data_IF_142882791460
#
_entry.id   IF_142882791460
#
_cell.length_a   1.000
_cell.length_b   1.000
_cell.length_c   1.000
_cell.angle_alpha   90.00
_cell.angle_beta   90.00
_cell.angle_gamma   90.00
#
_symmetry.space_group_name_H-M   'P 1'
#
loop_
_entity.id
_entity.type
_entity.pdbx_description
1 polymer ?
#
# COMPACT_ATOMS: atom_id res chain seq x y z
N UNK A 1 22.50 -32.06 16.32
CA UNK A 1 21.61 -31.24 14.59
C UNK A 1 19.97 -30.70 14.55
N UNK A 2 19.77 -29.71 15.00
CA UNK A 2 18.52 -29.01 15.43
C UNK A 2 17.94 -28.86 13.59
N UNK A 3 16.61 -29.37 13.44
CA UNK A 3 16.34 -29.30 12.16
C UNK A 3 16.49 -27.49 11.18
N UNK A 4 16.39 -27.61 10.39
CA UNK A 4 16.62 -26.49 9.70
C UNK A 4 14.92 -25.49 9.84
N UNK A 5 14.95 -24.28 10.04
CA UNK A 5 13.61 -23.48 10.04
C UNK A 5 12.90 -23.69 9.17
N UNK A 6 11.42 -24.15 9.52
CA UNK A 6 10.37 -24.42 8.39
C UNK A 6 10.35 -23.41 6.99
N UNK A 7 10.29 -22.14 7.37
CA UNK A 7 10.91 -21.48 6.58
C UNK A 7 11.87 -21.38 5.39
N UNK A 8 13.19 -21.82 6.10
CA UNK A 8 14.28 -22.06 5.54
C UNK A 8 14.17 -23.16 4.28
N UNK A 9 13.71 -24.34 4.74
CA UNK A 9 13.23 -25.65 3.85
C UNK A 9 12.36 -24.96 2.62
N UNK A 10 11.18 -23.65 3.26
CA UNK A 10 10.69 -23.47 1.79
C UNK A 10 10.83 -22.81 1.09
N UNK A 11 12.08 -22.01 1.18
CA UNK A 11 12.23 -20.99 0.58
C UNK A 11 13.46 -22.19 -0.39
N UNK A 12 14.30 -22.99 0.02
CA UNK A 12 15.27 -24.13 -0.58
C UNK A 12 14.41 -25.08 -1.81
N UNK A 13 13.22 -25.26 -1.07
CA UNK A 13 12.45 -26.48 -2.13
C UNK A 13 12.07 -25.72 -3.06
N UNK A 14 11.37 -23.94 -3.57
CA UNK A 14 10.71 -23.91 -4.39
C UNK A 14 11.86 -23.04 -5.02
N UNK A 15 13.21 -22.89 -4.78
CA UNK A 15 14.29 -22.54 -5.45
C UNK A 15 14.59 -23.92 -6.18
N UNK A 16 14.64 -25.23 -5.93
CA UNK A 16 14.84 -26.25 -6.35
C UNK A 16 13.79 -26.58 -7.24
N UNK A 17 12.32 -26.39 -7.32
CA UNK A 17 11.24 -26.37 -8.29
C UNK A 17 11.51 -25.32 -9.43
N UNK A 18 12.34 -24.37 -8.69
CA UNK A 18 12.04 -23.36 -10.19
C UNK A 18 13.33 -24.30 -11.06
N UNK A 19 14.23 -24.29 -10.68
CA UNK A 19 15.36 -25.29 -11.56
C UNK A 19 14.56 -26.41 -12.05
N UNK A 20 14.17 -27.57 -11.59
CA UNK A 20 14.17 -28.62 -11.86
C UNK A 20 12.66 -28.93 -12.64
N UNK A 21 11.41 -27.62 -12.40
CA UNK A 21 10.14 -28.21 -12.94
C UNK A 21 9.40 -26.63 -13.77
N UNK A 22 10.80 -26.13 -13.58
CA UNK A 22 9.76 -25.12 -14.25
C UNK A 22 9.76 -24.89 -15.84
N UNK A 23 10.92 -25.57 -16.31
CA UNK A 23 10.91 -26.00 -17.60
C UNK A 23 11.83 -27.18 -17.68
N UNK A 24 10.85 -28.43 -17.73
CA UNK A 24 11.73 -29.67 -17.20
C UNK A 24 12.29 -29.90 -18.81
N UNK A 25 12.31 -29.63 -19.97
CA UNK A 25 13.14 -30.00 -21.12
C UNK A 25 13.91 -29.43 -21.06
N UNK A 26 14.68 -28.00 -20.37
CA UNK A 26 16.04 -27.68 -20.66
C UNK A 26 16.41 -28.09 -19.89
N UNK A 27 16.56 -29.27 -18.82
CA UNK A 27 17.29 -29.77 -18.42
C UNK A 27 18.65 -29.20 -16.90
N UNK A 28 18.36 -28.07 -16.76
CA UNK A 28 18.88 -27.16 -15.97
C UNK A 28 19.49 -27.62 -15.04
N UNK A 29 21.11 -27.76 -14.77
CA UNK A 29 21.92 -28.09 -13.62
C UNK A 29 22.19 -26.78 -12.40
N UNK A 30 22.60 -27.08 -11.60
CA UNK A 30 23.23 -26.50 -10.32
C UNK A 30 24.26 -25.47 -11.51
N UNK A 31 25.73 -26.67 -12.00
CA UNK A 31 26.62 -25.94 -12.79
C UNK A 31 26.01 -24.73 -13.82
N UNK A 32 25.25 -25.25 -14.78
CA UNK A 32 24.19 -24.25 -15.97
C UNK A 32 23.96 -22.94 -15.48
N UNK A 33 22.69 -23.26 -14.19
CA UNK A 33 22.06 -22.18 -13.48
C UNK A 33 23.37 -21.23 -12.97
N UNK A 34 24.14 -21.66 -12.31
CA UNK A 34 25.57 -21.14 -11.25
C UNK A 34 26.13 -20.18 -12.35
N UNK A 35 26.16 -20.65 -13.52
CA UNK A 35 27.68 -19.85 -14.82
C UNK A 35 26.52 -18.75 -15.67
N UNK A 36 24.86 -19.04 -16.08
CA UNK A 36 23.91 -18.29 -16.65
C UNK A 36 24.17 -16.60 -15.34
N UNK A 37 24.11 -17.04 -13.82
CA UNK A 37 24.54 -15.87 -12.93
C UNK A 37 25.76 -15.33 -12.56
N UNK A 38 27.13 -15.79 -13.08
CA UNK A 38 27.94 -15.81 -12.91
C UNK A 38 28.19 -14.27 -14.05
N UNK A 39 27.42 -13.96 -14.87
CA UNK A 39 28.00 -12.50 -15.99
C UNK A 39 27.89 -11.48 -14.96
N UNK A 40 27.26 -11.22 -14.14
CA UNK A 40 27.96 -9.90 -13.51
C UNK A 40 28.92 -10.62 -11.92
N UNK A 41 28.96 -11.78 -11.23
CA UNK A 41 29.64 -11.95 -10.45
C UNK A 41 29.28 -12.85 -9.96
N UNK A 42 31.03 -13.86 -10.19
CA UNK A 42 31.11 -15.57 -10.08
C UNK A 42 30.86 -16.15 -9.03
N UNK A 43 29.85 -17.33 -9.79
CA UNK A 43 29.04 -17.75 -8.48
C UNK A 43 29.57 -19.25 -9.23
N UNK A 44 29.67 -19.60 -7.77
CA UNK A 44 30.47 -21.46 -7.47
C UNK A 44 28.98 -22.59 -7.70
N UNK A 45 28.52 -23.51 -8.53
CA UNK A 45 27.56 -24.48 -8.41
C UNK A 45 27.64 -25.27 -6.95
N UNK A 46 28.38 -24.82 -6.23
CA UNK A 46 28.22 -25.47 -4.46
C UNK A 46 27.48 -24.89 -3.87
N UNK A 47 27.20 -23.26 -4.26
CA UNK A 47 27.15 -22.47 -3.82
C UNK A 47 25.21 -22.37 -3.89
N UNK A 48 25.07 -22.65 -5.10
CA UNK A 48 23.19 -22.96 -5.42
C UNK A 48 22.83 -24.20 -4.97
N UNK A 49 23.80 -25.26 -4.90
CA UNK A 49 24.08 -26.10 -3.88
C UNK A 49 23.07 -26.05 -2.71
N UNK A 50 23.96 -25.33 -1.88
CA UNK A 50 23.56 -24.87 -0.47
C UNK A 50 22.30 -24.34 -0.32
N UNK A 51 21.45 -23.67 -1.29
CA UNK A 51 20.30 -22.31 -1.39
C UNK A 51 19.10 -24.07 -1.33
N UNK A 52 19.42 -24.99 -2.45
CA UNK A 52 18.87 -25.70 -2.46
C UNK A 52 18.62 -26.51 -1.33
N UNK A 53 19.80 -26.93 -0.47
CA UNK A 53 19.32 -28.28 0.41
C UNK A 53 18.63 -27.63 1.33
N UNK A 54 17.90 -28.92 1.42
CA UNK A 54 16.43 -29.57 2.27
C UNK A 54 16.93 -29.57 3.65
N UNK A 55 18.48 -29.65 3.99
CA UNK A 55 18.88 -30.13 5.35
C UNK A 55 19.63 -28.96 6.32
N UNK A 56 20.01 -28.47 5.43
CA UNK A 56 20.86 -27.03 5.75
C UNK A 56 20.80 -26.34 4.42
N UNK A 57 19.65 -25.46 4.41
CA UNK A 57 19.34 -24.33 3.98
C UNK A 57 19.89 -23.10 3.69
N UNK A 58 20.91 -22.28 2.70
CA UNK A 58 21.48 -21.52 2.82
C UNK A 58 20.36 -20.20 2.39
N UNK A 59 20.26 -18.93 3.20
CA UNK A 59 19.59 -18.01 2.54
C UNK A 59 20.33 -17.48 1.14
N UNK A 60 19.72 -17.48 0.00
CA UNK A 60 20.65 -16.42 -1.18
C UNK A 60 20.56 -14.85 -0.62
N UNK A 61 21.57 -14.01 -1.18
CA UNK A 61 22.16 -12.96 -1.15
C UNK A 61 20.33 -12.08 -2.16
N UNK A 62 19.74 -10.65 -1.65
CA UNK A 62 18.71 -10.58 -2.39
C UNK A 62 19.17 -10.29 -4.05
N UNK A 63 20.30 -10.17 -4.24
CA UNK A 63 20.64 -9.48 -5.61
C UNK A 63 20.09 -10.83 -6.00
N UNK A 64 20.78 -11.85 -6.07
CA UNK A 64 20.57 -13.39 -6.32
C UNK A 64 19.29 -14.14 -6.36
N UNK A 65 18.32 -13.82 -5.28
CA UNK A 65 16.90 -13.85 -5.29
C UNK A 65 16.48 -12.90 -6.96
N UNK A 66 16.75 -12.27 -6.88
CA UNK A 66 16.03 -10.73 -7.96
C UNK A 66 16.95 -11.90 -9.50
N UNK A 67 18.18 -12.15 -9.44
CA UNK A 67 18.70 -13.15 -10.41
C UNK A 67 17.73 -14.75 -10.81
N UNK A 68 17.36 -14.77 -9.75
CA UNK A 68 16.50 -16.10 -9.73
C UNK A 68 15.42 -16.00 -10.36
N UNK A 69 14.24 -14.76 -10.23
CA UNK A 69 13.28 -14.11 -10.43
C UNK A 69 12.93 -13.89 -12.31
N UNK A 70 14.46 -13.10 -12.49
CA UNK A 70 14.50 -12.55 -13.53
C UNK A 70 14.92 -13.73 -14.65
N UNK A 71 15.66 -14.49 -14.24
CA UNK A 71 15.91 -15.99 -15.52
C UNK A 71 14.67 -16.93 -15.31
N UNK A 72 13.60 -16.85 -14.60
CA UNK A 72 12.45 -17.86 -14.52
C UNK A 72 11.76 -16.98 -14.87
N UNK A 73 11.54 -15.51 -15.65
CA UNK A 73 10.56 -14.89 -15.78
C UNK A 73 10.01 -15.06 -17.53
N UNK A 74 10.98 -15.74 -17.95
CA UNK A 74 11.21 -15.98 -19.20
C UNK A 74 11.53 -17.21 -19.96
N UNK A 75 10.80 -18.02 -20.89
CA UNK A 75 12.02 -18.99 -21.28
C UNK A 75 12.90 -18.81 -22.28
N UNK A 76 13.36 -17.63 -22.91
CA UNK A 76 14.43 -17.16 -23.81
C UNK A 76 15.77 -17.09 -22.78
N UNK A 77 15.61 -17.17 -21.33
CA UNK A 77 16.57 -17.73 -20.36
C UNK A 77 17.50 -18.93 -20.84
N UNK A 78 16.95 -19.80 -22.00
CA UNK A 78 17.06 -21.51 -21.42
C UNK A 78 16.92 -21.95 -23.31
N UNK A 79 16.73 -20.77 -24.04
CA UNK A 79 16.68 -21.21 -25.45
C UNK A 79 17.46 -21.86 -26.03
N UNK A 80 18.41 -21.14 -25.78
CA UNK A 80 19.80 -21.31 -26.41
C UNK A 80 21.13 -21.64 -24.75
N UNK A 81 22.07 -21.48 -24.62
CA UNK A 81 23.18 -21.57 -23.44
C UNK A 81 22.57 -20.80 -21.94
N UNK A 82 21.98 -20.99 -21.00
CA UNK A 82 21.31 -20.72 -20.01
C UNK A 82 22.18 -19.15 -19.73
N UNK A 83 21.48 -18.37 -19.53
CA UNK A 83 21.67 -16.57 -19.69
C UNK A 83 20.88 -16.15 -18.80
N UNK A 84 21.38 -14.78 -18.07
CA UNK A 84 20.26 -14.21 -17.64
C UNK A 84 19.68 -13.00 -18.61
N UNK A 85 19.36 -12.64 -18.79
CA UNK A 85 18.61 -11.54 -19.83
C UNK A 85 18.45 -10.20 -18.69
N UNK A 86 19.12 -9.01 -19.74
CA UNK A 86 19.21 -7.87 -19.01
C UNK A 86 17.48 -7.53 -18.86
N UNK A 87 17.05 -6.58 -17.73
CA UNK A 87 15.87 -6.07 -17.46
C UNK A 87 14.62 -5.68 -18.54
N UNK A 88 15.82 -4.63 -19.58
CA UNK A 88 15.58 -3.97 -20.50
C UNK A 88 14.91 -4.56 -21.77
N UNK A 89 15.33 -5.74 -21.53
CA UNK A 89 15.27 -7.06 -22.94
C UNK A 89 13.77 -7.94 -22.73
N UNK A 90 13.41 -7.72 -21.69
CA UNK A 90 11.95 -8.18 -20.87
C UNK A 90 10.92 -7.98 -21.61
N UNK A 91 9.86 -8.64 -22.18
CA UNK A 91 8.59 -8.24 -22.89
C UNK A 91 7.71 -7.89 -21.82
N UNK A 92 6.64 -7.06 -21.57
CA UNK A 92 5.55 -6.76 -20.70
C UNK A 92 5.14 -8.01 -20.11
N UNK A 93 5.22 -9.28 -20.71
CA UNK A 93 4.42 -10.29 -20.06
C UNK A 93 5.18 -10.82 -19.08
N UNK A 94 6.59 -10.84 -19.51
CA UNK A 94 7.92 -11.23 -18.92
C UNK A 94 8.02 -10.24 -17.65
N UNK A 95 8.19 -8.78 -18.05
CA UNK A 95 8.11 -8.26 -16.47
C UNK A 95 7.03 -8.68 -15.82
N UNK A 96 5.46 -8.79 -16.00
CA UNK A 96 4.65 -9.50 -15.26
C UNK A 96 5.04 -10.36 -14.35
N UNK A 97 5.27 -11.64 -15.09
CA UNK A 97 6.00 -12.93 -14.94
C UNK A 97 7.14 -12.53 -13.38
N UNK A 98 8.14 -11.70 -13.88
CA UNK A 98 9.85 -10.99 -13.18
C UNK A 98 8.89 -10.59 -12.01
N UNK A 99 8.04 -9.61 -12.01
CA UNK A 99 7.17 -9.30 -10.44
C UNK A 99 6.86 -10.50 -9.74
N UNK A 100 6.22 -10.91 -10.66
CA UNK A 100 5.35 -12.15 -10.06
C UNK A 100 6.38 -12.85 -8.78
N UNK A 101 7.51 -13.41 -10.00
CA UNK A 101 8.46 -14.43 -8.72
C UNK A 101 9.26 -13.49 -8.05
N UNK A 102 9.50 -12.42 -8.40
CA UNK A 102 10.62 -11.42 -7.36
C UNK A 102 9.70 -11.20 -5.79
N UNK A 103 8.30 -10.91 -6.04
CA UNK A 103 7.32 -10.49 -4.49
C UNK A 103 7.33 -12.00 -4.00
N UNK A 104 7.24 -13.63 -4.67
CA UNK A 104 7.38 -14.46 -3.93
C UNK A 104 8.48 -15.04 -3.37
N UNK A 105 9.43 -15.12 -4.08
CA UNK A 105 10.83 -15.36 -3.69
C UNK A 105 11.72 -14.43 -2.52
N UNK A 106 11.18 -13.15 -2.94
CA UNK A 106 11.59 -12.19 -1.66
C UNK A 106 10.63 -12.70 -0.25
N UNK A 107 9.60 -13.07 -0.39
CA UNK A 107 8.64 -12.94 0.77
C UNK A 107 9.42 -14.53 1.57
N UNK A 108 9.66 -15.62 0.53
CA UNK A 108 10.04 -16.60 0.96
C UNK A 108 11.79 -16.78 1.59
N UNK A 109 12.48 -15.87 1.32
CA UNK A 109 13.96 -14.99 1.56
C UNK A 109 13.49 -14.84 2.94
N UNK A 110 13.07 -13.79 3.57
CA UNK A 110 12.18 -12.76 4.76
C UNK A 110 11.99 -13.70 5.91
N UNK A 111 11.22 -14.24 5.21
CA UNK A 111 10.82 -15.86 6.37
C UNK A 111 11.91 -17.03 6.49
N UNK A 112 12.94 -16.73 5.59
CA UNK A 112 13.35 -17.67 5.91
C UNK A 112 15.16 -17.53 6.30
N UNK A 113 15.49 -15.90 6.40
CA UNK A 113 16.32 -14.74 6.86
C UNK A 113 16.57 -14.93 8.48
N UNK A 114 14.99 -14.62 8.61
CA UNK A 114 14.69 -13.83 9.81
C UNK A 114 15.30 -12.73 10.04
N UNK A 115 15.22 -11.84 9.20
CA UNK A 115 15.46 -10.65 8.62
C UNK A 115 13.78 -10.13 8.60
N UNK A 116 13.32 -9.59 10.17
CA UNK A 116 12.20 -8.41 10.23
C UNK A 116 12.24 -7.66 8.71
N UNK A 117 13.39 -7.11 8.14
CA UNK A 117 13.05 -5.88 7.29
C UNK A 117 12.83 -6.60 5.91
N UNK A 118 13.63 -7.61 5.61
CA UNK A 118 13.05 -8.47 4.55
C UNK A 118 11.58 -9.10 4.77
N UNK A 119 11.14 -9.43 5.83
CA UNK A 119 9.52 -9.59 5.96
C UNK A 119 8.60 -9.16 5.79
N UNK A 120 7.79 -8.47 4.37
CA UNK A 120 7.23 -8.01 3.95
C UNK A 120 7.55 -6.34 3.87
N UNK A 121 7.71 -5.92 2.80
CA UNK A 121 7.55 -5.10 2.16
C UNK A 121 5.84 -5.25 1.74
N UNK A 122 4.92 -5.62 3.01
CA UNK A 122 3.83 -5.31 2.47
C UNK A 122 3.36 -3.65 1.94
N UNK A 123 3.77 -3.34 1.24
CA UNK A 123 2.95 -2.03 0.80
C UNK A 123 1.31 -2.63 1.30
N UNK A 124 0.73 -1.42 2.24
CA UNK A 124 -0.78 -1.21 2.10
C UNK A 124 -1.57 -1.16 1.21
N UNK A 125 -1.04 -0.61 0.03
CA UNK A 125 -1.73 -0.77 -1.23
C UNK A 125 -1.85 -1.57 -1.85
N UNK A 126 -0.85 -3.01 -1.77
CA UNK A 126 -1.43 -4.72 -2.20
C UNK A 126 -2.30 -5.24 -1.90
N UNK A 127 -3.13 -5.49 -2.56
CA UNK A 127 -4.09 -6.51 -2.15
C UNK A 127 -3.87 -8.02 -2.83
N UNK A 128 -3.93 -9.18 -1.96
CA UNK A 128 -3.73 -10.44 -2.08
C UNK A 128 -4.76 -11.41 -3.36
N UNK A 129 -5.93 -10.73 -3.72
CA UNK A 129 -6.31 -11.02 -4.67
C UNK A 129 -6.88 -10.18 -6.03
N UNK A 130 -8.00 -11.02 -6.66
CA UNK A 130 -8.35 -10.06 -8.56
C UNK A 130 -9.31 -9.41 -7.94
N UNK A 131 -10.02 -9.24 -6.94
CA UNK A 131 -11.47 -8.44 -6.90
C UNK A 131 -11.47 -6.98 -7.27
N UNK A 132 -11.97 -6.33 -6.74
CA UNK A 132 -12.32 -5.04 -7.06
C UNK A 132 -12.04 -3.94 -5.99
N UNK A 133 -11.19 -2.59 -6.14
CA UNK A 133 -11.06 -1.73 -5.76
C UNK A 133 -11.94 -0.17 -5.94
N UNK A 134 -12.79 0.07 -4.56
CA UNK A 134 -13.61 1.11 -5.22
C UNK A 134 -13.23 1.85 -4.12
N UNK A 135 -12.68 3.32 -5.16
CA UNK A 135 -12.55 4.24 -4.08
C UNK A 135 -13.87 5.26 -4.18
N UNK A 136 -14.50 6.01 -3.30
CA UNK A 136 -15.30 6.83 -2.55
C UNK A 136 -14.53 8.11 -2.48
N UNK A 137 -14.53 9.30 -3.41
CA UNK A 137 -14.29 10.37 -3.09
C UNK A 137 -14.98 11.02 -2.66
N UNK A 138 -14.92 12.70 -2.06
CA UNK A 138 -15.50 13.47 -2.06
C UNK A 138 -16.12 14.17 -3.10
N UNK A 139 -17.51 14.63 -2.48
CA UNK A 139 -18.04 15.17 -4.26
C UNK A 139 -17.98 17.02 -3.82
N UNK A 140 -18.13 17.75 -4.58
CA UNK A 140 -18.07 18.94 -4.57
C UNK A 140 -19.55 19.38 -4.14
N UNK A 141 -20.13 20.42 -3.31
CA UNK A 141 -21.14 20.95 -3.51
C UNK A 141 -21.75 21.52 -4.99
N UNK A 142 -23.05 21.51 -5.00
CA UNK A 142 -23.13 21.61 -6.64
C UNK A 142 -22.50 22.73 -7.01
N UNK A 143 -22.60 24.43 -6.13
CA UNK A 143 -22.04 25.34 -6.52
C UNK A 143 -21.05 25.81 -6.50
N UNK A 144 -19.72 24.44 -6.23
CA UNK A 144 -18.61 24.48 -6.52
C UNK A 144 -17.97 23.66 -7.32
N UNK A 145 -19.04 22.98 -8.44
CA UNK A 145 -18.87 21.70 -9.41
C UNK A 145 -18.42 22.48 -10.57
N UNK A 146 -17.41 22.26 -11.10
CA UNK A 146 -16.97 22.35 -12.31
C UNK A 146 -17.80 22.67 -13.58
N UNK A 147 -17.52 23.69 -14.34
CA UNK A 147 -19.22 23.79 -15.54
C UNK A 147 -19.62 22.80 -16.43
N UNK A 148 -18.19 21.64 -16.83
CA UNK A 148 -18.35 20.14 -17.30
C UNK A 148 -18.70 19.10 -16.05
N UNK A 149 -19.30 19.18 -15.47
CA UNK A 149 -19.91 18.16 -14.64
C UNK A 149 -21.41 17.77 -14.63
N UNK A 150 -21.67 18.95 -15.51
CA UNK A 150 -23.62 18.24 -15.98
C UNK A 150 -23.56 17.06 -16.98
N UNK A 151 -23.55 16.02 -16.65
CA UNK A 151 -24.26 15.07 -17.70
C UNK A 151 -24.99 15.00 -18.92
N UNK A 152 -25.65 16.19 -18.78
CA UNK A 152 -25.99 16.42 -19.90
C UNK A 152 -25.10 17.21 -21.44
N UNK A 153 -24.14 17.37 -20.78
CA UNK A 153 -23.14 18.56 -21.60
C UNK A 153 -22.55 17.26 -22.34
N UNK A 154 -22.10 17.31 -23.76
CA UNK A 154 -21.51 16.42 -24.68
C UNK A 154 -19.76 16.57 -24.29
N UNK A 155 -19.29 17.41 -23.48
CA UNK A 155 -18.23 17.73 -23.30
C UNK A 155 -17.93 17.43 -21.45
N UNK A 156 -18.94 16.40 -21.06
CA UNK A 156 -19.01 16.41 -19.71
C UNK A 156 -17.62 15.40 -18.80
N UNK A 157 -17.33 15.91 -18.05
CA UNK A 157 -16.74 15.42 -17.40
C UNK A 157 -16.28 15.44 -16.22
N UNK A 158 -16.53 13.66 -15.68
CA UNK A 158 -16.93 13.15 -14.32
C UNK A 158 -16.16 13.95 -12.93
N UNK A 159 -14.71 14.12 -13.13
CA UNK A 159 -14.04 14.56 -12.02
C UNK A 159 -13.96 15.62 -11.74
N UNK A 160 -14.72 16.57 -12.40
CA UNK A 160 -15.33 18.02 -12.21
C UNK A 160 -16.24 18.42 -11.38
N UNK A 161 -16.66 17.14 -10.85
CA UNK A 161 -17.60 17.02 -9.50
C UNK A 161 -16.85 16.34 -8.20
N UNK A 162 -15.58 16.15 -8.93
CA UNK A 162 -15.08 15.66 -7.19
C UNK A 162 -14.28 16.74 -6.23
N UNK A 163 -13.83 16.71 -5.25
CA UNK A 163 -13.36 17.06 -4.42
C UNK A 163 -12.16 16.28 -4.16
N UNK A 164 -10.85 16.78 -3.62
CA UNK A 164 -9.67 16.05 -3.30
C UNK A 164 -9.04 15.19 -4.52
N UNK A 165 -9.22 15.86 -5.57
CA UNK A 165 -8.59 14.86 -6.90
C UNK A 165 -6.95 15.16 -6.87
N UNK A 166 -6.35 15.53 -6.02
CA UNK A 166 -4.77 15.73 -5.95
C UNK A 166 -4.61 14.42 -5.42
N UNK A 167 -5.28 14.02 -4.00
CA UNK A 167 -4.93 12.86 -3.74
C UNK A 167 -5.74 11.32 -4.17
N UNK A 168 -6.95 11.70 -4.93
CA UNK A 168 -7.52 10.59 -5.65
C UNK A 168 -6.21 10.48 -7.12
N UNK A 169 -6.18 11.08 -7.97
CA UNK A 169 -5.37 10.84 -9.03
C UNK A 169 -3.46 9.98 -8.16
N UNK A 170 -3.29 10.50 -7.33
CA UNK A 170 -2.31 10.02 -6.97
C UNK A 170 -2.40 8.57 -6.03
N UNK A 171 -3.28 8.91 -5.67
CA UNK A 171 -3.38 6.96 -5.28
C UNK A 171 -4.09 6.15 -5.78
N UNK A 172 -4.95 6.54 -6.82
CA UNK A 172 -5.61 5.94 -7.84
C UNK A 172 -3.97 5.38 -9.04
N UNK A 173 -3.51 6.36 -9.14
CA UNK A 173 -2.14 6.41 -10.13
C UNK A 173 -0.89 4.35 -9.54
N UNK A 174 -0.95 5.01 -8.34
CA UNK A 174 -0.14 3.93 -7.10
C UNK A 174 -0.90 2.80 -6.96
N UNK A 175 -2.07 2.78 -6.79
CA UNK A 175 -2.46 1.46 -6.54
C UNK A 175 -2.54 0.58 -8.05
N UNK A 176 -3.22 1.04 -9.20
CA UNK A 176 -2.86 0.66 -10.13
C UNK A 176 -1.74 -0.16 -10.62
N UNK A 177 -0.83 0.61 -10.24
CA UNK A 177 0.61 0.41 -10.67
C UNK A 177 1.44 -0.94 -9.49
N UNK A 178 0.36 -0.94 -8.57
CA UNK A 178 0.41 -1.81 -7.69
C UNK A 178 0.25 -3.38 -7.81
N UNK A 179 -1.08 -2.90 -8.75
CA UNK A 179 -2.67 -4.36 -8.65
C UNK A 179 -2.85 -4.06 -10.05
N UNK A 180 -1.66 -4.66 -11.21
CA UNK A 180 -2.35 -4.35 -12.39
C UNK A 180 -3.08 -5.30 -12.71
N UNK A 181 -3.56 -6.36 -12.48
CA UNK A 181 -4.88 -7.19 -12.36
C UNK A 181 -6.03 -6.60 -11.71
N UNK A 182 -5.86 -5.93 -10.70
CA UNK A 182 -7.53 -5.89 -10.29
C UNK A 182 -8.07 -4.63 -11.16
N UNK A 183 -9.49 -4.59 -11.41
CA UNK A 183 -10.43 -3.71 -11.23
C UNK A 183 -10.45 -2.45 -10.48
N UNK A 184 -9.73 -1.89 -10.98
CA UNK A 184 -10.14 0.01 -9.80
C UNK A 184 -10.97 0.70 -10.60
N UNK A 185 -12.14 1.27 -9.67
CA UNK A 185 -12.79 2.25 -10.38
C UNK A 185 -12.96 3.33 -9.21
N UNK A 186 -13.33 4.27 -9.18
CA UNK A 186 -13.77 5.56 -8.32
C UNK A 186 -15.77 6.51 -8.70
N UNK A 187 -15.86 6.60 -7.47
CA UNK A 187 -17.27 7.01 -7.51
C UNK A 187 -17.40 8.26 -6.66
N UNK A 188 -18.10 9.55 -6.76
CA UNK A 188 -18.44 10.10 -5.61
C UNK A 188 -19.82 9.51 -5.16
N UNK A 189 -19.85 10.07 -4.01
CA UNK A 189 -20.93 9.37 -2.83
C UNK A 189 -22.62 8.98 -3.50
N UNK A 190 -22.67 10.28 -4.21
CA UNK A 190 -24.18 10.45 -5.13
C UNK A 190 -24.27 9.11 -5.99
N UNK A 191 -23.14 8.51 -6.46
CA UNK A 191 -23.19 7.50 -7.48
C UNK A 191 -22.58 6.44 -6.82
N UNK A 192 -22.60 5.97 -5.46
CA UNK A 192 -22.12 4.33 -5.10
C UNK A 192 -23.42 3.88 -4.78
N UNK A 193 -23.02 2.55 -5.45
CA UNK A 193 -24.68 1.36 -5.77
C UNK A 193 -23.48 0.39 -4.44
N UNK A 194 -24.16 -0.35 -4.10
CA UNK A 194 -24.53 -1.71 -3.05
C UNK A 194 -23.16 -2.27 -3.21
N UNK A 195 -22.92 -2.49 -4.49
CA UNK A 195 -21.67 -3.78 -4.65
C UNK A 195 -20.71 -2.89 -4.75
N UNK A 196 -20.48 -1.75 -5.11
CA UNK A 196 -19.23 -0.92 -4.54
C UNK A 196 -18.45 -0.65 -3.59
N UNK A 197 -19.67 -0.97 -2.15
CA UNK A 197 -18.83 -0.57 -0.93
C UNK A 197 -18.97 -2.23 -0.43
N UNK A 198 -18.33 -3.86 -1.37
CA UNK A 198 -18.56 -5.06 -0.80
C UNK A 198 -17.61 -5.22 -1.35
N UNK A 199 -16.30 -4.29 -1.99
CA UNK A 199 -15.31 -4.49 -2.46
C UNK A 199 -14.07 -4.44 -1.31
N UNK A 200 -13.03 -3.90 -1.98
CA UNK A 200 -11.49 -3.70 -1.52
C UNK A 200 -12.40 -2.08 -0.98
N UNK A 201 -12.67 -1.23 -0.20
CA UNK A 201 -13.38 0.39 -0.06
C UNK A 201 -12.41 1.24 0.20
N UNK A 202 -12.01 2.54 -0.53
CA UNK A 202 -10.94 3.53 -0.12
C UNK A 202 -11.67 4.59 0.12
N UNK A 203 -12.13 5.45 0.66
CA UNK A 203 -12.66 6.49 1.22
C UNK A 203 -11.79 7.86 1.68
N UNK A 204 -12.07 8.47 1.09
CA UNK A 204 -10.88 10.00 0.33
C UNK A 204 -12.10 11.13 1.04
N UNK A 205 -11.32 11.54 1.70
CA UNK A 205 -11.98 12.91 2.47
C UNK A 205 -13.25 12.81 3.44
N UNK A 206 -12.88 14.29 3.79
CA UNK A 206 -13.71 14.03 5.05
C UNK A 206 -15.55 13.98 5.12
N UNK A 207 -15.75 14.11 6.12
CA UNK A 207 -17.22 13.51 6.36
C UNK A 207 -18.56 14.34 5.95
N UNK A 208 -17.62 15.52 5.76
CA UNK A 208 -18.88 17.02 5.48
C UNK A 208 -19.28 16.59 3.71
N UNK A 209 -18.09 16.27 2.66
CA UNK A 209 -18.45 15.54 1.44
C UNK A 209 -18.28 14.70 1.07
N UNK A 210 -18.18 13.96 1.74
CA UNK A 210 -18.27 12.55 2.06
C UNK A 210 -19.36 11.25 3.27
N UNK A 211 -20.29 11.29 2.45
CA UNK A 211 -21.25 10.95 3.55
C UNK A 211 -20.73 9.26 3.70
N UNK A 212 -20.20 8.67 2.58
CA UNK A 212 -19.97 7.14 2.77
C UNK A 212 -19.06 6.97 3.59
N UNK A 213 -18.01 8.09 4.02
CA UNK A 213 -16.46 8.41 5.17
C UNK A 213 -17.80 8.13 6.23
N UNK A 214 -18.50 9.26 6.50
CA UNK A 214 -19.32 9.00 7.84
C UNK A 214 -20.13 7.84 8.44
N UNK A 215 -20.49 6.97 7.46
CA UNK A 215 -21.42 6.27 7.76
C UNK A 215 -20.86 4.66 7.75
N UNK A 216 -19.68 4.54 6.85
CA UNK A 216 -18.96 3.33 7.01
C UNK A 216 -17.98 3.45 7.95
N UNK A 217 -17.35 4.95 8.49
CA UNK A 217 -16.11 4.99 9.57
C UNK A 217 -17.31 4.53 10.96
N UNK A 218 -18.40 4.73 11.13
CA UNK A 218 -19.54 4.75 12.56
C UNK A 218 -19.57 3.15 12.78
N UNK A 219 -19.74 1.88 11.11
CA UNK A 219 -19.68 0.60 11.31
C UNK A 219 -18.63 -0.04 11.41
N UNK A 220 -17.34 0.82 10.98
CA UNK A 220 -15.85 0.23 11.59
C UNK A 220 -15.46 0.41 13.01
N UNK A 221 -16.45 1.22 13.82
CA UNK A 221 -16.20 1.59 15.30
C UNK A 221 -14.91 2.08 15.46
N UNK A 222 -14.11 2.91 14.70
CA UNK A 222 -12.94 3.35 14.73
C UNK A 222 -13.22 4.45 16.33
N UNK A 223 -11.56 4.33 16.64
CA UNK A 223 -11.91 5.01 18.33
C UNK A 223 -11.71 6.97 18.05
N UNK A 224 -11.61 7.05 16.35
CA UNK A 224 -11.10 8.40 16.19
C UNK A 224 -12.22 8.73 15.13
N UNK A 225 -12.95 9.35 15.74
CA UNK A 225 -14.24 10.21 14.61
C UNK A 225 -14.09 11.56 14.40
N UNK A 226 -14.74 12.11 13.49
CA UNK A 226 -14.41 13.52 12.53
C UNK A 226 -15.42 14.33 13.14
N UNK A 227 -15.83 15.34 13.75
CA UNK A 227 -17.26 16.22 14.28
C UNK A 227 -17.70 16.92 13.34
N UNK A 228 -18.53 17.25 13.40
CA UNK A 228 -19.63 18.01 12.16
C UNK A 228 -19.89 19.14 13.14
N UNK A 229 -20.25 20.53 12.93
CA UNK A 229 -20.41 21.55 13.78
C UNK A 229 -20.53 22.90 12.76
N UNK A 230 -21.62 22.61 12.01
CA UNK A 230 -22.21 24.24 11.04
C UNK A 230 -21.40 25.38 11.89
N UNK A 231 -21.31 25.37 12.88
CA UNK A 231 -20.91 26.79 13.39
C UNK A 231 -19.55 26.59 13.59
N UNK A 232 -18.35 26.33 13.24
CA UNK A 232 -17.28 25.79 13.50
C UNK A 232 -16.65 26.11 12.21
N UNK A 233 -16.11 27.38 12.02
CA UNK A 233 -15.37 28.44 10.80
C UNK A 233 -14.04 27.69 10.70
N UNK A 234 -13.84 26.76 11.72
CA UNK A 234 -12.03 26.32 11.46
C UNK A 234 -11.94 24.86 11.06
N UNK A 235 -12.83 24.17 10.65
CA UNK A 235 -12.96 22.89 9.98
C UNK A 235 -13.46 21.79 10.74
N UNK A 236 -13.76 20.49 10.75
CA UNK A 236 -14.51 19.96 11.17
C UNK A 236 -13.22 19.24 12.09
N UNK A 237 -12.79 18.97 13.48
CA UNK A 237 -12.03 18.33 14.27
C UNK A 237 -12.07 17.12 14.39
N UNK A 238 -10.78 15.81 14.67
CA UNK A 238 -10.92 14.83 15.14
C UNK A 238 -10.84 14.59 16.66
N UNK A 239 -11.63 13.81 16.95
CA UNK A 239 -12.10 13.50 18.20
C UNK A 239 -11.74 12.19 18.59
N UNK A 240 -11.05 11.70 19.50
CA UNK A 240 -10.45 10.24 19.77
C UNK A 240 -11.52 10.35 21.16
N UNK A 241 -12.28 9.29 21.63
CA UNK A 241 -12.89 9.11 22.43
C UNK A 241 -12.16 8.67 23.71
N UNK A 242 -11.46 9.62 25.13
CA UNK A 242 -10.62 8.90 25.74
C UNK A 242 -11.10 7.78 26.92
N UNK A 243 -10.01 7.11 27.41
CA UNK A 243 -10.21 6.01 28.08
C UNK A 243 -11.04 6.56 29.56
N UNK A 244 -10.91 8.19 29.85
CA UNK A 244 -11.19 8.35 30.94
C UNK A 244 -11.86 9.07 31.08
N UNK A 245 -12.73 9.20 29.92
CA UNK A 245 -14.47 9.58 29.78
C UNK A 245 -14.20 11.31 29.19
N UNK A 246 -12.70 11.61 28.46
CA UNK A 246 -12.33 13.34 28.15
C UNK A 246 -12.18 12.46 26.81
N UNK A 247 -12.80 13.35 25.86
CA UNK A 247 -12.53 13.12 24.34
C UNK A 247 -11.14 13.97 24.06
N UNK A 248 -10.20 14.00 23.78
CA UNK A 248 -8.92 15.04 22.80
C UNK A 248 -9.83 14.91 21.63
N UNK A 249 -9.52 16.63 21.39
CA UNK A 249 -9.61 17.32 20.20
C UNK A 249 -8.64 17.76 19.32
N UNK A 250 -8.34 16.92 17.88
CA UNK A 250 -7.51 17.68 16.76
C UNK A 250 -7.70 18.42 15.95
N UNK A 251 -7.37 19.63 15.77
CA UNK A 251 -7.37 20.87 14.92
C UNK A 251 -6.17 21.68 14.53
N UNK A 252 -6.88 22.07 13.18
CA UNK A 252 -5.87 22.21 12.54
C UNK A 252 -4.94 23.94 12.91
N UNK A 253 -3.47 24.23 12.45
CA UNK A 253 -2.79 25.17 12.91
C UNK A 253 -3.03 26.06 11.82
N UNK A 254 -2.97 27.69 12.35
CA UNK A 254 -2.97 28.34 11.31
C UNK A 254 -1.81 29.49 11.05
N UNK A 255 -1.37 29.73 10.24
CA UNK A 255 -0.43 30.67 10.15
C UNK A 255 -1.04 32.02 10.10
N UNK A 256 -2.00 31.98 9.59
CA UNK A 256 -3.27 33.14 9.27
C UNK A 256 -4.59 32.69 9.34
N UNK A 257 -5.88 32.92 10.35
CA UNK A 257 -6.61 32.26 10.23
C UNK A 257 -7.35 33.12 9.40
N UNK A 258 -7.36 34.66 9.38
CA UNK A 258 -8.49 35.58 8.63
C UNK A 258 -7.78 36.06 7.19
N UNK A 259 -6.75 35.38 6.50
CA UNK A 259 -6.33 35.33 5.41
C UNK A 259 -6.76 33.55 4.85
N UNK A 260 -6.71 32.89 5.87
CA UNK A 260 -6.86 31.07 5.64
C UNK A 260 -5.65 30.30 5.36
N UNK A 261 -4.66 31.12 5.49
CA UNK A 261 -3.21 30.26 5.67
C UNK A 261 -2.70 29.41 6.61
N UNK A 262 -3.18 28.17 5.93
CA UNK A 262 -2.87 26.47 6.80
C UNK A 262 -0.98 26.58 7.10
N UNK A 263 -0.75 26.52 8.46
CA UNK A 263 0.44 26.14 9.09
C UNK A 263 0.29 24.89 9.00
N UNK A 264 -0.46 23.87 9.89
CA UNK A 264 -0.54 22.20 10.15
C UNK A 264 -1.96 22.17 9.64
N UNK A 265 -2.28 20.83 9.04
CA UNK A 265 -3.14 20.29 9.08
C UNK A 265 -3.39 19.10 9.88
N UNK A 266 -4.48 18.12 10.34
CA UNK A 266 -4.58 17.30 10.53
C UNK A 266 -5.21 15.91 9.43
N UNK A 267 -4.83 14.72 9.39
CA UNK A 267 -4.72 14.02 8.23
C UNK A 267 -5.24 13.09 9.38
N UNK A 268 -5.73 11.50 8.50
CA UNK A 268 -6.21 10.14 9.19
C UNK A 268 -5.89 9.39 8.38
N UNK A 269 -4.96 8.32 8.32
CA UNK A 269 -4.44 7.43 7.81
C UNK A 269 -5.55 6.00 8.53
N UNK A 270 -6.32 5.43 8.27
CA UNK A 270 -6.93 4.17 8.88
C UNK A 270 -7.04 2.77 7.62
N UNK A 271 -6.63 1.86 8.37
CA UNK A 271 -7.29 0.46 7.55
C UNK A 271 -7.92 -0.68 8.75
N UNK A 272 -8.74 -0.85 8.25
CA UNK A 272 -9.30 -2.11 8.52
C UNK A 272 -10.16 -3.19 7.76
N UNK A 273 -10.58 -4.30 8.36
CA UNK A 273 -11.59 -5.10 7.82
C UNK A 273 -12.81 -4.24 7.12
N UNK A 274 -12.98 -4.61 6.08
CA UNK A 274 -14.84 -3.87 5.88
C UNK A 274 -15.94 -4.42 6.43
N UNK A 275 -16.42 -3.86 6.93
CA UNK A 275 -17.84 -4.34 7.61
C UNK A 275 -18.72 -4.42 7.14
N UNK A 276 -18.89 -4.48 6.09
CA UNK A 276 -19.96 -4.53 4.66
C UNK A 276 -18.91 -6.34 4.00
N UNK A 277 -17.88 -6.15 4.06
CA UNK A 277 -17.59 -7.98 3.76
C UNK A 277 -15.80 -7.49 4.42
N UNK A 278 -16.48 -8.45 5.80
CA UNK A 278 -14.89 -8.81 6.64
C UNK A 278 -13.62 -9.56 5.27
N UNK A 279 -13.96 -10.29 4.46
CA UNK A 279 -12.91 -10.96 3.87
C UNK A 279 -11.70 -9.83 2.85
N UNK A 280 -12.18 -8.21 3.09
CA UNK A 280 -12.19 -7.08 2.31
C UNK A 280 -11.35 -6.78 3.22
N UNK A 281 -10.66 -5.11 2.46
CA UNK A 281 -10.49 -4.18 3.63
C UNK A 281 -10.97 -2.80 3.08
N UNK A 282 -11.32 -2.03 4.51
CA UNK A 282 -11.45 -0.63 4.31
C UNK A 282 -10.68 0.19 4.26
N UNK A 283 -9.99 1.67 3.62
CA UNK A 283 -9.04 2.05 3.57
C UNK A 283 -9.97 3.30 4.01
N UNK A 284 -9.05 4.22 4.79
CA UNK A 284 -9.50 5.36 4.91
C UNK A 284 -8.72 6.62 4.62
N UNK A 285 -8.25 7.83 4.00
CA UNK A 285 -7.63 8.65 3.93
C UNK A 285 -8.27 9.65 4.22
N UNK A 286 -8.69 10.38 4.98
CA UNK A 286 -9.39 11.82 5.74
C UNK A 286 -8.33 12.63 6.10
N UNK A 287 -8.84 14.29 6.33
CA UNK A 287 -7.90 15.05 7.01
C UNK A 287 -9.03 16.51 7.19
N UNK A 288 -8.39 17.63 8.22
CA UNK A 288 -9.76 18.19 8.16
C UNK A 288 -9.82 19.41 6.81
N UNK A 289 -8.99 19.56 6.23
CA UNK A 289 -8.73 20.02 4.90
C UNK A 289 -8.37 19.45 4.02
N UNK A 290 -7.94 19.55 2.62
CA UNK A 290 -7.36 19.04 2.01
C UNK A 290 -6.00 18.85 1.68
N UNK A 291 -5.26 19.27 2.43
CA UNK A 291 -3.75 19.06 2.73
C UNK A 291 -3.76 18.35 3.75
N UNK A 292 -4.62 17.90 4.90
CA UNK A 292 -4.57 16.31 6.11
C UNK A 292 -4.85 15.72 4.75
N UNK A 293 -5.81 15.41 3.93
CA UNK A 293 -6.20 14.25 3.31
C UNK A 293 -4.80 13.87 2.42
N UNK A 294 -4.60 14.47 1.65
CA UNK A 294 -3.34 14.78 0.39
C UNK A 294 -2.28 14.36 1.79
N UNK A 295 -1.54 14.64 2.64
CA UNK A 295 -1.01 14.06 3.70
C UNK A 295 -0.97 12.44 3.77
N UNK A 296 -2.29 12.32 4.20
CA UNK A 296 -2.84 10.62 4.61
C UNK A 296 -2.24 10.08 3.57
N UNK A 297 -2.60 10.49 2.15
CA UNK A 297 -2.59 9.54 0.79
C UNK A 297 -0.82 9.63 0.92
N UNK A 298 -0.14 10.64 0.49
CA UNK A 298 1.43 10.63 0.45
C UNK A 298 1.99 9.83 1.46
N UNK A 299 1.69 9.64 2.33
CA UNK A 299 2.36 8.85 3.55
C UNK A 299 2.77 7.23 3.27
N UNK A 300 1.73 6.81 2.54
CA UNK A 300 2.30 5.20 1.55
C UNK A 300 2.09 5.47 0.39
N UNK A 301 2.62 6.33 -0.58
CA UNK A 301 2.60 6.88 -2.02
C UNK A 301 4.03 7.52 -2.23
N UNK A 302 4.46 8.02 -1.07
CA UNK A 302 5.50 9.09 -1.40
C UNK A 302 6.91 8.29 -1.73
N UNK A 303 8.05 8.16 -2.94
CA UNK A 303 8.40 7.52 -2.68
C UNK A 303 10.03 7.35 -2.07
N UNK A 304 10.23 8.75 -1.24
CA UNK A 304 10.63 9.19 -0.51
C UNK A 304 10.58 8.60 1.02
N UNK A 305 9.16 8.50 1.49
CA UNK A 305 9.13 8.32 3.00
C UNK A 305 8.48 6.89 3.02
N UNK A 306 7.70 6.75 2.23
CA UNK A 306 6.70 5.52 1.66
C UNK A 306 7.64 4.42 2.72
N UNK A 307 8.75 4.05 2.24
CA UNK A 307 8.98 2.39 3.02
C UNK A 307 9.56 2.70 4.18
N UNK A 308 9.91 3.94 4.46
CA UNK A 308 9.87 4.07 5.90
C UNK A 308 8.49 4.39 7.15
N UNK A 309 7.60 4.41 6.05
CA UNK A 309 6.35 4.91 6.92
C UNK A 309 5.66 3.42 7.09
N UNK A 310 5.74 2.51 5.83
CA UNK A 310 5.28 0.76 6.04
C UNK A 310 6.25 0.49 6.79
N UNK A 311 7.51 0.38 7.19
CA UNK A 311 7.96 0.28 8.44
C UNK A 311 7.68 0.13 10.01
N UNK A 312 7.17 1.69 9.87
CA UNK A 312 6.81 1.93 11.37
C UNK A 312 5.37 1.22 11.59
N UNK A 313 4.42 1.07 10.08
CA UNK A 313 2.63 0.52 10.39
C UNK A 313 3.66 -1.16 10.86
N UNK A 314 4.15 -1.90 10.13
CA UNK A 314 4.57 -3.53 10.09
C UNK A 314 4.87 -3.11 11.91
N UNK A 315 5.65 -2.17 12.37
CA UNK A 315 6.65 -2.24 13.80
C UNK A 315 5.36 -2.09 14.55
N UNK A 316 4.48 -1.02 14.60
CA UNK A 316 3.60 -1.18 15.68
C UNK A 316 2.57 -1.63 15.68
N UNK A 317 1.86 -1.79 14.52
CA UNK A 317 0.70 -2.96 14.46
C UNK A 317 0.94 -4.17 13.98
N UNK A 318 1.94 -4.72 13.42
CA UNK A 318 1.99 -6.25 13.58
C UNK A 318 1.50 -6.84 11.81
N UNK A 319 1.34 -7.87 12.32
CA UNK A 319 0.05 -8.33 10.98
C UNK A 319 -1.34 -8.70 11.22
N UNK A 320 -1.38 -7.32 12.35
CA UNK A 320 -2.99 -7.39 12.84
C UNK A 320 -4.11 -7.05 11.53
N UNK A 321 -3.15 -6.18 10.69
CA UNK A 321 -4.39 -5.75 9.42
C UNK A 321 -5.08 -4.77 9.65
N UNK A 322 -5.13 -3.73 10.86
CA UNK A 322 -5.93 -2.83 11.18
C UNK A 322 -5.25 -2.24 12.24
N UNK A 323 -4.89 -0.99 11.54
CA UNK A 323 -4.73 0.15 12.49
C UNK A 323 -5.12 1.77 12.01
N UNK A 324 -5.24 2.68 12.85
CA UNK A 324 -5.38 4.10 12.70
C UNK A 324 -3.96 5.07 12.88
N UNK A 325 -3.76 5.76 12.32
CA UNK A 325 -3.06 7.05 12.20
C UNK A 325 -3.27 8.06 12.06
N UNK A 326 -3.85 9.00 13.14
CA UNK A 326 -3.65 10.63 13.44
C UNK A 326 -2.59 11.65 13.13
N UNK A 327 -2.44 11.81 12.25
CA UNK A 327 -0.96 12.89 12.26
C UNK A 327 -0.99 14.57 11.63
N UNK A 328 -0.31 14.61 11.86
CA UNK A 328 0.07 16.21 11.27
C UNK A 328 0.56 16.35 10.06
N UNK A 329 0.06 17.19 9.22
CA UNK A 329 0.51 17.58 7.93
C UNK A 329 0.83 18.95 8.21
N UNK A 330 2.32 19.10 7.80
CA UNK A 330 2.93 20.56 8.38
C UNK A 330 2.53 20.80 6.39
N UNK A 331 2.12 22.24 6.62
CA UNK A 331 2.18 23.11 5.09
C UNK A 331 2.69 24.07 4.64
N UNK A 332 3.69 24.24 3.63
CA UNK A 332 4.52 25.16 4.01
C UNK A 332 3.89 26.01 2.01
N UNK A 333 4.03 26.64 1.92
CA UNK A 333 3.45 27.21 0.65
C UNK A 333 2.19 27.05 0.11
N UNK A 334 1.36 26.51 0.97
CA UNK A 334 -0.25 26.13 0.84
C UNK A 334 0.16 24.25 -0.35
N UNK A 335 1.28 23.69 0.22
CA UNK A 335 2.11 22.58 0.09
C UNK A 335 2.09 21.63 1.21
N UNK A 336 1.04 20.50 1.63
CA UNK A 336 1.03 19.44 2.14
C UNK A 336 2.85 19.11 2.06
N UNK A 337 3.63 18.64 3.14
CA UNK A 337 4.55 17.85 3.25
C UNK A 337 4.32 16.14 3.50
N UNK A 338 4.66 15.89 3.33
CA UNK A 338 4.72 14.21 3.63
C UNK A 338 5.23 13.85 4.54
N UNK A 339 3.89 12.95 5.78
CA UNK A 339 4.70 12.83 7.08
C UNK A 339 5.25 11.95 7.23
N UNK A 340 6.50 12.21 8.34
CA UNK A 340 7.49 10.77 8.51
C UNK A 340 7.29 10.67 9.76
N UNK A 341 6.46 9.10 9.99
CA UNK A 341 6.07 8.66 10.93
C UNK A 341 6.69 8.64 12.16
N UNK A 342 7.99 8.17 11.50
CA UNK A 342 9.35 8.81 13.05
C UNK A 342 10.01 9.99 13.44
N UNK A 343 9.06 10.94 13.18
CA UNK A 343 9.49 12.56 13.46
C UNK A 343 8.61 12.21 14.55
N UNK A 344 9.11 13.11 15.59
CA UNK A 344 8.44 13.41 16.69
C UNK A 344 7.37 14.54 16.52
N UNK A 345 6.27 14.09 16.97
CA UNK A 345 5.30 14.78 17.01
C UNK A 345 4.21 14.74 15.80
N UNK A 346 4.98 13.92 14.83
CA UNK A 346 3.95 13.77 13.46
C UNK A 346 2.64 13.06 13.81
N UNK A 347 3.04 11.47 14.26
CA UNK A 347 2.51 10.82 14.96
C UNK A 347 1.37 11.41 16.06
N UNK A 348 0.04 11.57 16.11
CA UNK A 348 -0.66 12.76 17.14
C UNK A 348 -1.41 11.82 17.85
N UNK A 349 -2.23 10.46 17.30
CA UNK A 349 -2.56 9.77 18.37
C UNK A 349 -2.62 8.09 17.09
N UNK A 350 -2.48 6.73 17.88
CA UNK A 350 -2.21 5.52 17.27
C UNK A 350 -3.30 5.04 17.80
N UNK A 351 -4.02 3.58 16.61
CA UNK A 351 -4.60 2.59 17.56
C UNK A 351 -4.49 1.36 16.65
N UNK A 352 -4.35 0.15 17.15
CA UNK A 352 -4.64 -1.17 16.50
C UNK A 352 -5.32 -1.91 17.02
N UNK A 353 -6.40 -2.59 16.69
CA UNK A 353 -7.39 -3.40 17.05
C UNK A 353 -6.72 -4.26 17.94
N UNK A 354 -5.89 -4.97 17.90
CA UNK A 354 -4.86 -6.04 18.86
C UNK A 354 -4.40 -5.26 19.89
N UNK A 355 -4.12 -4.36 20.11
CA UNK A 355 -4.02 -3.36 21.69
C UNK A 355 -5.06 -3.39 22.55
N UNK A 356 -6.27 -4.00 21.64
CA UNK A 356 -7.48 -3.43 23.40
C UNK A 356 -7.48 -4.56 23.66
N UNK A 357 -6.56 -5.03 24.93
CA UNK A 357 -6.48 -6.28 25.68
C UNK A 357 -6.53 -5.68 27.19
#
# INVERSE_FOLDING_TARGET
MHPAPPAARQLAQRLRQLRQQHWPDARLTQEKLAAAFSAEEPLASVTVSSWESLSSPKSPPRHRILAYARFFATPRSVEAEPRLLPLEELTPDEQTAYRKLQAELLRLRGMASGDEEEVAFHSSWRFNDTGRVTFVCAELPDEQKGPLANPSDPNFTELQAFADLDSLMELHGHIRAENPLMTVQFRIPSEVVTDDLTGHLILIGGVVWNEITQRVSQLARLPVRQVVDPKLRSGDPFVVVGVDSKDIEFWPKWEDRESRILAEDVGLLARVPNPLNSSRTLTICNGIHSRGVYGAVRSLTDASLRDANERYISANFGNSGSFAILMSVQVIKNQAMTPDFSSEGVVLYQWSQDIAA
#
